data_IF_534743687707
#
_entry.id   IF_534743687707
#
_cell.length_a   1.000
_cell.length_b   1.000
_cell.length_c   1.000
_cell.angle_alpha   90.00
_cell.angle_beta   90.00
_cell.angle_gamma   90.00
#
_symmetry.space_group_name_H-M   'P 1'
#
loop_
_entity.id
_entity.type
_entity.pdbx_description
1 polymer ?
#
# COMPACT_ATOMS: atom_id res chain seq x y z
N UNK A 1 -9.16 5.70 7.01
CA UNK A 1 -10.14 5.13 6.38
C UNK A 1 -11.26 5.77 5.57
N UNK A 2 -11.60 5.41 4.11
CA UNK A 2 -12.92 5.69 3.48
C UNK A 2 -14.42 4.19 4.18
N UNK A 3 -15.20 5.57 4.36
CA UNK A 3 -16.54 4.94 4.30
C UNK A 3 -17.49 5.54 3.20
N UNK A 4 -18.53 4.85 2.41
CA UNK A 4 -19.44 5.15 1.99
C UNK A 4 -20.91 4.28 2.16
N UNK A 5 -21.74 5.21 2.62
CA UNK A 5 -22.98 5.08 3.26
C UNK A 5 -22.76 3.94 3.99
N UNK A 6 -22.22 4.42 5.09
CA UNK A 6 -22.20 3.41 6.27
C UNK A 6 -21.46 2.24 5.78
N UNK A 7 -20.54 1.70 5.13
CA UNK A 7 -19.73 0.78 5.12
C UNK A 7 -18.43 1.19 4.72
N UNK A 8 -17.43 0.38 5.09
CA UNK A 8 -15.99 0.69 4.88
C UNK A 8 -15.82 -0.12 3.35
N UNK A 9 -15.05 0.90 2.93
CA UNK A 9 -14.87 0.39 1.53
C UNK A 9 -13.05 0.71 1.07
N UNK A 10 -12.54 0.94 2.18
CA UNK A 10 -10.93 1.43 2.18
C UNK A 10 -10.40 1.49 2.94
N UNK A 11 -9.30 0.78 3.44
CA UNK A 11 -8.47 1.32 4.49
C UNK A 11 -6.86 1.68 3.73
N UNK A 12 -6.12 2.59 4.52
CA UNK A 12 -4.80 3.05 4.00
C UNK A 12 -4.12 3.29 5.11
N UNK A 13 -2.81 2.68 5.39
CA UNK A 13 -2.05 3.36 6.40
C UNK A 13 -0.57 3.39 6.09
N UNK A 14 0.04 4.98 6.69
CA UNK A 14 1.23 5.10 5.96
C UNK A 14 2.07 5.32 7.80
N UNK A 15 3.27 5.33 7.46
CA UNK A 15 3.90 4.66 8.41
C UNK A 15 5.58 5.41 7.96
N UNK A 16 5.72 6.16 8.83
CA UNK A 16 7.43 7.00 8.72
C UNK A 16 8.80 6.14 9.25
N UNK A 17 9.81 5.10 8.12
CA UNK A 17 10.72 4.32 8.66
C UNK A 17 11.82 5.11 9.70
N UNK A 18 12.29 4.49 10.40
CA UNK A 18 13.59 4.85 11.13
C UNK A 18 14.64 5.84 9.62
N UNK A 19 14.31 5.39 8.42
CA UNK A 19 15.59 5.46 7.22
C UNK A 19 14.68 6.41 6.09
N UNK A 20 14.23 7.42 7.41
CA UNK A 20 13.06 8.39 6.39
C UNK A 20 12.29 7.98 5.23
N UNK A 21 12.26 6.97 5.35
CA UNK A 21 11.41 6.32 4.46
C UNK A 21 10.01 5.93 4.42
N UNK A 22 8.80 6.21 3.48
CA UNK A 22 7.06 6.46 3.99
C UNK A 22 6.81 5.00 3.11
N UNK A 23 6.67 4.39 4.47
CA UNK A 23 6.00 2.82 3.98
C UNK A 23 4.54 3.28 3.88
N UNK A 24 4.17 2.85 2.89
CA UNK A 24 2.05 2.70 3.20
C UNK A 24 1.73 1.53 2.40
N UNK A 25 1.11 0.82 3.94
CA UNK A 25 0.47 -0.49 3.92
C UNK A 25 0.17 -0.90 5.27
N UNK A 26 -1.36 -1.38 4.95
CA UNK A 26 -1.76 -1.64 3.82
C UNK A 26 -2.53 -0.83 3.59
N UNK A 27 -2.83 -1.08 2.02
CA UNK A 27 -3.81 -0.24 1.40
C UNK A 27 -4.97 -0.99 0.28
N UNK A 28 -5.83 -1.24 1.08
CA UNK A 28 -7.40 -1.83 0.48
C UNK A 28 -7.99 -0.81 0.21
N UNK A 29 -8.80 -1.01 -1.00
CA UNK A 29 -9.60 -0.52 -1.54
C UNK A 29 -10.85 -1.41 -2.44
N UNK A 30 -12.30 -1.16 -2.30
CA UNK A 30 -13.12 -1.81 -3.32
C UNK A 30 -13.03 -1.25 -4.53
N UNK A 31 -12.91 0.13 -4.77
CA UNK A 31 -12.45 0.49 -5.81
C UNK A 31 -10.97 1.33 -6.20
N UNK A 32 -10.50 1.80 -7.59
CA UNK A 32 -9.34 2.39 -7.28
C UNK A 32 -9.34 3.83 -7.48
N UNK A 33 -10.49 4.46 -7.66
CA UNK A 33 -10.81 5.65 -6.91
C UNK A 33 -10.82 5.61 -5.58
N UNK A 34 -10.85 4.92 -4.86
CA UNK A 34 -11.22 5.41 -3.59
C UNK A 34 -9.66 4.78 -3.11
N UNK A 35 -8.76 3.79 -3.60
CA UNK A 35 -7.39 3.54 -3.32
C UNK A 35 -6.71 4.97 -3.64
N UNK A 36 -7.10 5.42 -5.02
CA UNK A 36 -6.12 6.85 -5.42
C UNK A 36 -6.44 8.35 -4.30
N UNK A 37 -8.13 8.18 -4.10
CA UNK A 37 -7.74 9.17 -2.84
C UNK A 37 -7.76 9.12 -1.81
N UNK A 38 -7.71 7.30 -0.70
CA UNK A 38 -6.50 7.79 0.17
C UNK A 38 -5.21 7.28 0.05
N UNK A 39 -4.61 6.93 -0.74
CA UNK A 39 -3.26 7.10 -1.18
C UNK A 39 -2.54 8.63 -1.26
N UNK A 40 -3.61 9.64 -1.91
CA UNK A 40 -3.30 11.03 -2.23
C UNK A 40 -3.81 11.55 -0.55
N UNK A 41 -4.21 11.38 -0.10
CA UNK A 41 -4.44 11.59 1.70
C UNK A 41 -3.42 11.45 2.82
N UNK A 42 -2.73 10.11 2.32
CA UNK A 42 -1.82 9.37 2.91
C UNK A 42 0.02 10.35 2.99
N UNK A 43 0.17 10.70 1.77
CA UNK A 43 1.02 11.81 0.80
C UNK A 43 0.98 12.98 1.47
N UNK A 44 -0.46 13.87 1.18
CA UNK A 44 -0.04 14.95 1.73
C UNK A 44 -0.97 15.20 3.33
N UNK A 45 -0.77 13.84 4.05
CA UNK A 45 -0.92 13.76 5.68
C UNK A 45 0.31 13.97 6.31
N UNK A 46 0.07 13.29 7.68
CA UNK A 46 0.75 13.46 9.08
C UNK A 46 2.82 13.97 8.46
N UNK A 47 2.52 13.18 7.68
CA UNK A 47 4.43 12.85 7.47
C UNK A 47 5.18 13.81 6.07
N UNK A 48 4.08 14.64 5.63
CA UNK A 48 4.18 15.39 4.02
C UNK A 48 5.80 16.50 4.80
N UNK A 49 6.56 16.14 3.57
CA UNK A 49 7.79 16.81 3.79
C UNK A 49 8.82 16.03 4.56
N UNK A 50 8.68 14.53 5.46
CA UNK A 50 9.46 13.81 6.45
C UNK A 50 10.21 12.94 6.16
N UNK A 51 9.84 12.55 4.65
CA UNK A 51 10.48 11.12 4.03
C UNK A 51 11.13 11.41 2.72
N UNK A 52 11.99 10.69 2.46
CA UNK A 52 12.42 11.09 1.26
C UNK A 52 12.24 10.49 -0.40
N UNK A 53 11.87 9.11 0.01
CA UNK A 53 10.91 7.93 -1.18
C UNK A 53 9.67 7.52 -0.21
N UNK A 54 8.91 6.78 -1.19
CA UNK A 54 7.82 6.69 -0.38
C UNK A 54 7.88 4.98 -1.19
N UNK A 55 7.60 4.22 -0.71
CA UNK A 55 7.56 2.53 -0.48
C UNK A 55 6.67 1.66 -0.07
N UNK A 56 6.51 0.81 -1.22
CA UNK A 56 4.80 0.53 -1.48
C UNK A 56 4.96 -0.95 -1.77
N UNK A 57 4.35 -2.32 -1.05
CA UNK A 57 4.57 -3.82 -1.62
C UNK A 57 3.41 -4.00 -2.26
N UNK A 58 3.41 -3.88 -3.79
CA UNK A 58 2.19 -4.43 -4.52
C UNK A 58 2.07 -5.69 -5.16
N UNK A 59 1.14 -6.32 -4.58
CA UNK A 59 0.93 -7.42 -5.36
C UNK A 59 1.07 -7.75 -6.79
N UNK A 60 1.73 -8.45 -7.64
CA UNK A 60 1.86 -8.53 -9.12
C UNK A 60 0.89 -8.58 -9.94
N UNK A 61 -0.28 -9.51 -9.58
CA UNK A 61 -1.41 -9.37 -10.16
C UNK A 61 -2.55 -8.07 -10.01
N UNK A 62 -2.23 -7.45 -9.30
CA UNK A 62 -2.75 -6.24 -9.04
C UNK A 62 -2.50 -4.98 -9.82
N UNK A 63 -3.26 -4.81 -11.53
CA UNK A 63 -2.90 -3.93 -12.34
C UNK A 63 -2.96 -2.82 -12.06
N UNK A 64 -4.33 -2.49 -11.75
CA UNK A 64 -4.67 -1.16 -10.57
C UNK A 64 -3.60 -0.97 -10.16
N UNK A 65 -2.77 -1.57 -9.23
CA UNK A 65 -2.17 -1.48 -7.96
C UNK A 65 -0.62 -1.19 -9.39
N UNK A 66 -0.29 -1.26 -9.58
CA UNK A 66 1.08 -0.79 -10.35
C UNK A 66 0.37 0.49 -11.17
N UNK A 67 -0.49 0.89 -12.21
CA UNK A 67 -1.17 2.13 -12.51
C UNK A 67 -0.98 2.77 -11.48
N UNK A 68 -1.74 2.58 -10.31
CA UNK A 68 -1.59 3.85 -8.93
C UNK A 68 -0.28 4.29 -8.97
N UNK A 69 1.00 3.39 -8.80
CA UNK A 69 2.13 3.57 -8.33
C UNK A 69 2.63 4.70 -10.28
N UNK A 70 2.21 4.21 -10.79
CA UNK A 70 2.66 5.07 -12.61
C UNK A 70 1.89 6.49 -12.29
N UNK A 71 1.01 7.25 -11.84
CA UNK A 71 0.45 7.83 -11.89
C UNK A 71 0.88 8.86 -10.54
N UNK A 72 1.43 8.31 -9.14
CA UNK A 72 1.91 9.01 -8.52
C UNK A 72 3.79 9.54 -8.94
N UNK A 73 4.43 8.43 -9.29
CA UNK A 73 5.64 8.51 -9.73
C UNK A 73 6.01 8.95 -11.05
N UNK A 74 5.14 9.50 -12.00
CA UNK A 74 5.59 9.71 -13.52
C UNK A 74 6.58 9.00 -14.24
N UNK A 75 6.98 8.03 -13.84
CA UNK A 75 8.08 7.02 -14.28
C UNK A 75 8.97 7.07 -13.19
N UNK A 76 9.50 7.71 -12.20
CA UNK A 76 10.29 7.49 -11.44
C UNK A 76 10.16 6.57 -9.99
N UNK A 77 9.93 5.33 -10.82
CA UNK A 77 9.95 4.62 -9.64
C UNK A 77 10.91 3.09 -10.06
N UNK A 78 11.33 2.68 -8.82
CA UNK A 78 12.05 1.27 -9.11
C UNK A 78 10.81 0.01 -8.41
N UNK A 79 11.31 -0.92 -9.20
CA UNK A 79 10.38 -2.13 -8.88
C UNK A 79 11.41 -3.14 -8.34
N UNK A 80 11.36 -4.21 -7.31
CA UNK A 80 11.98 -4.87 -6.91
C UNK A 80 11.21 -5.88 -7.17
N UNK A 81 11.06 -7.63 -7.44
CA UNK A 81 10.63 -8.76 -7.24
C UNK A 81 10.74 -9.16 -6.16
N UNK A 82 9.73 -9.16 -5.34
CA UNK A 82 9.80 -9.56 -3.69
C UNK A 82 8.54 -11.05 -3.48
N UNK A 83 9.20 -12.34 -2.95
CA UNK A 83 8.58 -13.40 -2.56
C UNK A 83 7.91 -13.33 -0.99
N UNK A 84 6.69 -12.94 -1.19
CA UNK A 84 6.05 -13.29 -0.02
C UNK A 84 5.69 -14.34 0.23
N UNK A 85 6.97 -14.77 2.10
CA UNK A 85 6.39 -15.83 2.54
C UNK A 85 5.25 -16.49 2.88
N UNK A 86 4.37 -17.58 2.13
CA UNK A 86 3.35 -17.87 2.81
C UNK A 86 3.38 -18.89 4.18
N UNK A 87 3.40 -18.65 5.30
CA UNK A 87 3.78 -19.21 6.37
C UNK A 87 2.48 -20.03 7.00
N UNK A 88 1.12 -19.18 6.22
CA UNK A 88 -0.13 -20.18 7.13
C UNK A 88 -0.27 -21.62 6.16
N UNK A 89 -0.66 -22.53 6.89
CA UNK A 89 -1.47 -23.71 6.37
C UNK A 89 -3.24 -23.41 5.85
N UNK A 90 -3.71 -21.76 6.08
CA UNK A 90 -4.57 -21.59 5.31
C UNK A 90 -4.42 -20.67 4.28
N UNK A 91 -5.41 -20.43 3.84
CA UNK A 91 -5.34 -19.09 2.83
C UNK A 91 -6.30 -18.21 3.16
N UNK A 92 -6.18 -17.56 3.37
CA UNK A 92 -7.37 -16.24 3.63
C UNK A 92 -7.94 -16.19 2.42
N UNK A 93 -9.31 -16.07 1.74
CA UNK A 93 -9.74 -15.56 0.40
C UNK A 93 -9.73 -14.20 0.83
N UNK A 94 -9.22 -13.41 -0.05
CA UNK A 94 -8.71 -12.25 -0.07
C UNK A 94 -8.78 -12.02 -1.65
N UNK A 95 -9.32 -10.89 -2.26
CA UNK A 95 -9.11 -10.69 -3.37
C UNK A 95 -8.07 -9.28 -3.85
N UNK A 96 -7.25 -9.98 -4.52
CA UNK A 96 -5.54 -9.29 -4.79
C UNK A 96 -5.83 -8.31 -5.32
N UNK A 97 -6.73 -8.37 -5.96
CA UNK A 97 -7.01 -7.23 -6.82
C UNK A 97 -7.57 -5.88 -6.14
N UNK A 98 -8.01 -6.21 -5.14
CA UNK A 98 -8.60 -4.91 -4.25
C UNK A 98 -7.07 -4.74 -3.34
N UNK A 99 -5.82 -5.26 -3.38
CA UNK A 99 -5.01 -4.78 -2.38
C UNK A 99 -3.87 -4.12 -3.18
N UNK A 100 -3.73 -2.71 -3.05
CA UNK A 100 -2.53 -1.87 -3.87
C UNK A 100 -1.44 -1.96 -2.70
N UNK A 101 -1.47 -2.09 -1.57
CA UNK A 101 0.12 -2.53 -0.70
C UNK A 101 -0.56 -3.46 0.55
N UNK A 102 0.55 -4.41 0.31
CA UNK A 102 0.53 -5.30 1.07
C UNK A 102 1.47 -4.67 2.52
N UNK A 103 1.14 -5.12 4.03
CA UNK A 103 2.12 -4.58 4.98
C UNK A 103 3.32 -6.03 5.53
N UNK A 104 4.61 -5.91 5.12
CA UNK A 104 5.09 -6.76 5.26
C UNK A 104 5.84 -6.26 7.16
N UNK A 105 5.76 -7.53 8.08
CA UNK A 105 6.28 -7.30 9.31
C UNK A 105 6.98 -8.44 9.54
N UNK A 106 8.51 -7.95 9.05
CA UNK A 106 9.76 -8.60 9.34
C UNK A 106 9.52 -8.24 10.97
N UNK A 107 9.01 -8.93 12.07
CA UNK A 107 9.39 -8.63 13.18
C UNK A 107 10.86 -10.23 13.26
N UNK A 108 12.07 -9.18 13.41
CA UNK A 108 13.03 -10.43 13.20
C UNK A 108 13.60 -9.47 15.12
N UNK A 109 13.29 -10.39 15.91
CA UNK A 109 13.69 -10.13 17.55
C UNK A 109 15.54 -10.33 16.90
N UNK A 110 16.28 -9.11 17.06
CA UNK A 110 17.34 -9.71 16.84
C UNK A 110 17.97 -9.42 18.48
#
# INVERSE_FOLDING_TARGET
LAICEGKTVGVGVARLLINDELFIGPLYADTFEVARALLHNLLHGRYLGQYRNVQMQIPSVNENGSRLVEEISRGRCMTDDFTQGLSTKFRVETDPSRIYSTTEYDISIV
#
